data_IF_086389865398
#
_entry.id   IF_086389865398
#
_cell.length_a   1.000
_cell.length_b   1.000
_cell.length_c   1.000
_cell.angle_alpha   90.00
_cell.angle_beta   90.00
_cell.angle_gamma   90.00
#
_symmetry.space_group_name_H-M   'P 1'
#
loop_
_entity.id
_entity.type
_entity.pdbx_description
1 polymer ?
#
# COMPACT_ATOMS: atom_id res chain seq x y z
N UNK A 1 5.66 -47.34 10.47
CA UNK A 1 3.86 -46.81 10.27
C UNK A 1 3.67 -45.41 10.98
N UNK A 2 4.69 -44.16 10.56
CA UNK A 2 4.49 -43.32 11.33
C UNK A 2 3.41 -42.12 10.86
N UNK A 3 2.22 -41.76 11.77
CA UNK A 3 0.94 -40.87 11.43
C UNK A 3 1.82 -39.98 11.67
N UNK A 4 1.89 -39.11 10.56
CA UNK A 4 2.00 -37.66 10.38
C UNK A 4 0.90 -36.83 10.56
N UNK A 5 0.66 -36.59 11.99
CA UNK A 5 -0.85 -35.88 11.83
C UNK A 5 -0.11 -34.56 11.36
N UNK A 6 -1.00 -33.70 10.72
CA UNK A 6 -0.51 -32.46 9.79
C UNK A 6 -1.94 -31.79 10.38
N UNK A 7 -1.44 -31.05 11.63
CA UNK A 7 -2.34 -30.00 12.39
C UNK A 7 -3.00 -28.67 11.51
N UNK A 8 -4.30 -28.98 10.98
CA UNK A 8 -4.63 -27.66 10.61
C UNK A 8 -4.18 -26.25 11.06
N UNK A 9 -3.93 -25.96 10.36
CA UNK A 9 -2.85 -24.28 10.34
C UNK A 9 -4.36 -23.36 10.32
N UNK A 10 -5.06 -22.89 11.64
CA UNK A 10 -6.10 -22.41 11.43
C UNK A 10 -5.99 -20.76 11.54
N UNK A 11 -6.12 -19.83 9.99
CA UNK A 11 -6.07 -18.89 9.69
C UNK A 11 -6.97 -18.02 10.35
N UNK A 12 -6.57 -17.51 11.85
CA UNK A 12 -7.13 -16.67 12.07
C UNK A 12 -7.67 -15.23 11.59
N UNK A 13 -8.76 -14.64 10.62
CA UNK A 13 -8.20 -13.52 10.00
C UNK A 13 -9.17 -12.53 11.21
N UNK A 14 -8.14 -11.72 11.68
CA UNK A 14 -8.56 -10.87 12.65
C UNK A 14 -9.07 -9.50 11.84
N UNK A 15 -9.99 -8.94 11.73
CA UNK A 15 -10.33 -7.61 11.54
C UNK A 15 -10.03 -6.80 12.52
N UNK A 16 -8.88 -6.28 12.94
CA UNK A 16 -8.08 -5.13 14.11
C UNK A 16 -9.19 -3.67 13.87
N UNK A 17 -10.01 -3.95 14.28
CA UNK A 17 -10.75 -2.43 14.22
C UNK A 17 -10.43 -1.71 15.83
N UNK A 18 -8.99 -1.07 15.18
CA UNK A 18 -8.12 -0.02 16.11
C UNK A 18 -9.03 1.32 16.43
N UNK A 19 -10.02 1.04 17.57
CA UNK A 19 -10.73 2.19 17.90
C UNK A 19 -9.72 3.49 18.50
N UNK A 20 -8.35 3.49 18.39
CA UNK A 20 -7.46 4.73 18.50
C UNK A 20 -6.72 4.27 17.92
N UNK A 21 -6.89 5.22 16.71
CA UNK A 21 -5.87 5.12 15.64
C UNK A 21 -4.66 6.24 15.51
N UNK A 22 -3.54 5.64 16.35
CA UNK A 22 -2.50 6.99 16.11
C UNK A 22 -2.12 7.65 14.73
N UNK A 23 -2.42 8.78 14.24
CA UNK A 23 -2.53 9.04 13.00
C UNK A 23 -0.86 9.58 12.93
N UNK A 24 -0.40 8.71 11.89
CA UNK A 24 1.09 8.93 11.46
C UNK A 24 1.20 10.37 11.01
N UNK A 25 2.30 11.39 11.27
CA UNK A 25 2.50 13.16 10.67
C UNK A 25 4.26 12.21 10.06
N UNK A 26 4.29 12.31 8.92
CA UNK A 26 5.45 12.05 8.31
C UNK A 26 6.11 13.31 7.89
N UNK A 27 7.83 13.09 8.60
CA UNK A 27 8.30 14.09 8.92
C UNK A 27 9.29 14.39 7.18
N UNK A 28 9.48 15.32 6.42
CA UNK A 28 9.89 15.61 5.36
C UNK A 28 11.38 16.37 5.31
N UNK A 29 12.16 16.37 4.01
CA UNK A 29 13.31 16.87 4.09
C UNK A 29 13.24 18.09 3.25
N UNK A 30 12.40 18.48 2.18
CA UNK A 30 11.87 19.76 2.26
C UNK A 30 10.34 19.32 1.50
N UNK A 31 9.50 20.59 1.57
CA UNK A 31 8.38 20.54 1.03
C UNK A 31 8.32 20.45 -0.56
N UNK A 32 9.14 20.24 -1.29
CA UNK A 32 9.19 20.72 -2.91
C UNK A 32 8.17 19.30 -3.63
N UNK A 33 6.94 19.83 -4.70
CA UNK A 33 6.50 19.13 -4.82
C UNK A 33 7.17 17.84 -6.17
N UNK A 34 6.75 16.70 -5.34
CA UNK A 34 7.63 15.81 -6.24
C UNK A 34 6.87 15.46 -7.62
N UNK A 35 7.05 15.32 -8.82
CA UNK A 35 6.05 14.86 -10.13
C UNK A 35 6.90 13.85 -11.08
N UNK A 36 6.14 12.82 -10.44
CA UNK A 36 6.94 11.74 -11.74
C UNK A 36 5.92 11.51 -12.73
N UNK A 37 6.41 11.17 -14.12
CA UNK A 37 5.02 11.26 -14.77
C UNK A 37 4.27 9.61 -14.79
N UNK A 38 3.60 9.22 -15.24
CA UNK A 38 2.96 8.17 -15.54
C UNK A 38 3.69 7.50 -16.41
N UNK A 39 4.05 6.00 -16.64
CA UNK A 39 4.63 5.44 -17.98
C UNK A 39 3.27 4.65 -18.74
N UNK A 40 3.23 4.68 -19.85
CA UNK A 40 2.54 3.97 -20.50
C UNK A 40 1.80 3.12 -20.57
N UNK A 41 0.66 2.94 -20.31
CA UNK A 41 -0.29 1.60 -19.98
C UNK A 41 -0.65 0.66 -20.93
N UNK A 42 -0.63 -0.47 -21.42
CA UNK A 42 -1.60 -1.19 -22.08
C UNK A 42 -3.03 -1.44 -21.70
N UNK A 43 -3.54 -1.62 -22.65
CA UNK A 43 -5.32 -1.12 -22.62
C UNK A 43 -5.56 -2.27 -21.78
N UNK A 44 -5.24 -3.82 -21.07
CA UNK A 44 -5.55 -4.86 -20.58
C UNK A 44 -5.35 -4.06 -19.10
N UNK A 45 -4.23 -3.82 -19.16
CA UNK A 45 -3.36 -2.89 -17.15
C UNK A 45 -4.27 -1.76 -17.32
N UNK A 46 -4.83 -1.00 -17.99
CA UNK A 46 -5.66 0.36 -18.01
C UNK A 46 -7.17 0.17 -17.58
N UNK A 47 -7.56 -0.98 -17.92
CA UNK A 47 -9.20 -1.52 -17.88
C UNK A 47 -8.93 -2.16 -16.27
N UNK A 48 -7.56 -2.71 -15.77
CA UNK A 48 -7.82 -3.62 -14.09
C UNK A 48 -7.48 -2.13 -13.36
N UNK A 49 -6.41 -1.35 -13.48
CA UNK A 49 -6.31 -0.26 -12.84
C UNK A 49 -7.44 0.57 -12.93
N UNK A 50 -8.54 0.96 -13.69
CA UNK A 50 -10.02 1.71 -13.45
C UNK A 50 -10.71 1.09 -12.46
N UNK A 51 -10.70 -0.27 -12.90
CA UNK A 51 -11.62 -1.19 -11.43
C UNK A 51 -11.41 -1.44 -10.09
N UNK A 52 -9.87 -1.12 -10.24
CA UNK A 52 -9.31 -1.55 -9.01
C UNK A 52 -9.45 0.38 -7.83
N UNK A 53 -9.15 0.88 -8.85
CA UNK A 53 -9.44 2.71 -8.37
C UNK A 53 -11.06 2.56 -8.09
N UNK A 54 -12.15 2.42 -8.84
CA UNK A 54 -13.49 2.56 -8.39
C UNK A 54 -13.67 2.06 -7.57
N UNK A 55 -13.68 0.51 -6.90
CA UNK A 55 -13.46 -0.04 -6.31
C UNK A 55 -12.69 0.81 -4.99
N UNK A 56 -11.71 0.99 -4.57
CA UNK A 56 -11.07 1.92 -4.04
C UNK A 56 -11.74 3.31 -3.01
N UNK A 57 -12.33 3.80 -4.40
CA UNK A 57 -13.13 5.46 -4.24
C UNK A 57 -14.31 4.42 -3.40
N UNK A 58 -15.08 3.37 -3.79
CA UNK A 58 -16.19 3.50 -3.33
C UNK A 58 -15.99 2.72 -1.61
N UNK A 59 -14.77 2.08 -1.66
CA UNK A 59 -14.05 1.89 0.31
C UNK A 59 -13.68 3.04 0.74
N UNK A 60 -14.00 4.10 0.08
CA UNK A 60 -13.24 5.51 0.79
C UNK A 60 -11.92 5.57 1.15
N UNK A 61 -10.93 4.79 0.22
CA UNK A 61 -9.45 4.47 0.68
C UNK A 61 -8.74 5.34 -0.17
N UNK A 62 -9.46 6.22 -1.10
CA UNK A 62 -9.02 7.22 -2.28
C UNK A 62 -9.63 8.18 -1.93
N UNK A 63 -9.38 9.50 -2.20
CA UNK A 63 -10.15 10.48 -2.73
C UNK A 63 -9.85 10.96 -4.06
N UNK A 64 -10.21 11.97 -4.59
CA UNK A 64 -9.74 12.87 -6.03
C UNK A 64 -9.19 14.07 -5.82
N UNK A 65 -8.19 14.19 -6.14
CA UNK A 65 -6.95 15.35 -5.67
C UNK A 65 -7.06 16.22 -6.99
N UNK A 66 -6.54 17.06 -6.55
CA UNK A 66 -5.72 18.51 -7.66
C UNK A 66 -4.62 18.85 -7.19
N UNK A 67 -3.55 17.73 -6.17
CA UNK A 67 -2.52 18.03 -5.74
C UNK A 67 -1.42 17.85 -6.94
N UNK A 68 -0.04 18.63 -6.58
CA UNK A 68 0.90 19.09 -7.14
C UNK A 68 2.04 17.92 -7.31
N UNK A 69 1.80 17.04 -6.55
CA UNK A 69 2.94 15.85 -6.16
C UNK A 69 1.96 14.87 -7.17
N UNK A 70 2.89 13.90 -7.57
CA UNK A 70 2.48 12.85 -8.75
C UNK A 70 3.43 11.60 -8.54
N UNK A 71 2.91 10.47 -8.59
CA UNK A 71 3.68 9.22 -8.66
C UNK A 71 3.16 8.21 -9.72
N UNK A 72 3.90 7.78 -10.11
CA UNK A 72 3.57 6.24 -11.01
C UNK A 72 2.53 5.09 -10.67
N UNK A 73 1.75 4.71 -11.14
CA UNK A 73 1.00 3.59 -10.98
C UNK A 73 1.11 2.14 -11.58
N UNK A 74 1.09 1.29 -11.51
CA UNK A 74 1.14 -0.28 -12.21
C UNK A 74 0.27 -0.97 -11.54
N UNK A 75 -0.05 -2.12 -12.46
CA UNK A 75 -0.69 -3.28 -11.68
C UNK A 75 0.41 -4.66 -12.22
N UNK A 76 0.34 -5.29 -11.00
CA UNK A 76 0.76 -6.86 -10.96
C UNK A 76 -0.26 -7.90 -10.81
N UNK A 77 0.03 -8.90 -11.86
CA UNK A 77 -0.88 -10.29 -11.44
C UNK A 77 -0.09 -10.75 -10.28
N UNK A 78 -0.96 -11.07 -9.37
CA UNK A 78 -0.88 -11.81 -8.26
C UNK A 78 -0.44 -13.86 -8.62
N UNK A 79 0.18 -14.30 -7.78
CA UNK A 79 -0.10 -15.85 -8.14
C UNK A 79 -1.51 -16.50 -7.78
N UNK A 80 -3.12 -15.61 -7.24
CA UNK A 80 -4.11 -15.52 -7.79
C UNK A 80 -4.96 -15.29 -8.58
N UNK A 81 -4.01 -14.93 -9.72
CA UNK A 81 -4.53 -14.45 -10.98
C UNK A 81 -5.62 -12.77 -10.79
N UNK A 82 -5.28 -12.42 -9.54
CA UNK A 82 -6.22 -10.97 -9.22
C UNK A 82 -4.80 -9.62 -9.49
N UNK A 83 -5.42 -9.14 -9.81
CA UNK A 83 -4.67 -7.61 -10.24
C UNK A 83 -4.32 -6.93 -8.76
N UNK A 84 -3.36 -6.29 -8.69
CA UNK A 84 -2.92 -5.78 -7.48
C UNK A 84 -2.25 -4.21 -8.02
N UNK A 85 -2.76 -2.94 -7.67
CA UNK A 85 -2.36 -1.75 -7.96
C UNK A 85 -1.41 -1.52 -6.94
N UNK A 86 -0.10 -1.14 -7.32
CA UNK A 86 1.10 -0.46 -6.97
C UNK A 86 1.14 1.16 -7.06
N UNK A 87 1.74 1.46 -6.14
CA UNK A 87 2.02 3.33 -6.79
C UNK A 87 3.63 3.08 -6.36
N UNK A 88 4.55 3.61 -7.33
CA UNK A 88 6.12 4.05 -7.11
C UNK A 88 6.48 4.97 -6.35
N UNK A 89 6.32 4.53 -5.14
CA UNK A 89 6.83 5.89 -4.00
C UNK A 89 8.36 6.11 -3.89
N UNK A 90 9.28 5.62 -4.53
CA UNK A 90 10.82 5.80 -4.76
C UNK A 90 11.20 7.31 -4.19
N UNK A 91 11.29 8.24 -5.09
CA UNK A 91 10.93 9.56 -4.79
C UNK A 91 10.38 10.26 -3.56
N UNK A 92 9.48 9.57 -3.78
CA UNK A 92 8.52 10.14 -2.45
C UNK A 92 9.53 9.88 -0.98
N UNK A 93 9.57 8.25 -1.03
CA UNK A 93 10.15 7.90 0.28
C UNK A 93 11.48 8.54 0.43
N UNK A 94 12.49 8.75 -0.66
CA UNK A 94 13.70 9.65 -0.21
C UNK A 94 13.65 11.21 -0.23
N UNK A 95 12.34 11.80 -0.47
CA UNK A 95 12.47 13.22 0.71
C UNK A 95 11.71 12.63 1.96
N UNK A 96 11.50 11.62 2.36
CA UNK A 96 11.36 11.73 4.10
C UNK A 96 12.47 11.07 4.49
N UNK A 97 12.57 11.86 5.79
CA UNK A 97 14.02 11.64 6.67
C UNK A 97 13.49 10.69 7.61
N UNK A 98 14.56 10.09 7.86
CA UNK A 98 14.34 8.97 8.38
C UNK A 98 14.17 8.76 9.80
N UNK A 99 13.52 8.18 10.06
CA UNK A 99 13.25 8.03 11.80
C UNK A 99 14.20 7.50 12.68
N UNK A 100 14.99 7.16 12.21
CA UNK A 100 16.27 6.47 12.93
C UNK A 100 16.15 4.70 13.10
N UNK A 101 16.53 4.00 13.58
CA UNK A 101 16.58 2.76 13.75
C UNK A 101 15.09 2.59 14.91
N UNK A 102 13.77 2.12 14.11
CA UNK A 102 12.51 1.96 14.70
C UNK A 102 12.70 0.80 15.89
N UNK A 103 13.56 -0.25 15.76
CA UNK A 103 13.61 -1.73 16.15
C UNK A 103 15.05 -1.40 16.58
N UNK A 104 15.47 -1.44 17.77
CA UNK A 104 16.81 -1.91 18.35
C UNK A 104 16.93 -3.44 18.56
N UNK A 105 15.78 -3.45 18.69
CA UNK A 105 15.65 -4.97 19.66
C UNK A 105 14.26 -5.95 19.15
N UNK A 106 13.99 -6.51 17.54
CA UNK A 106 13.46 -7.56 17.46
C UNK A 106 13.94 -8.87 17.90
N UNK A 107 13.83 -9.50 18.74
CA UNK A 107 14.51 -10.56 18.71
C UNK A 107 14.73 -11.88 17.52
N UNK A 108 15.82 -11.91 16.69
CA UNK A 108 15.79 -13.17 16.00
C UNK A 108 15.17 -14.13 15.74
N UNK A 109 14.44 -14.58 14.86
CA UNK A 109 14.04 -15.57 14.51
C UNK A 109 14.34 -17.02 15.37
N UNK A 110 15.61 -16.98 15.23
CA UNK A 110 16.78 -18.56 16.08
C UNK A 110 16.69 -18.14 17.38
N UNK A 111 16.08 -16.89 18.26
CA UNK A 111 16.45 -17.19 19.68
C UNK A 111 14.78 -17.86 20.04
N UNK A 112 14.24 -18.43 19.06
CA UNK A 112 12.44 -18.39 19.05
C UNK A 112 13.08 -20.47 19.73
N UNK A 113 12.10 -20.76 20.79
CA UNK A 113 12.76 -22.25 21.03
C UNK A 113 12.49 -23.11 20.30
N UNK A 114 12.63 -23.94 20.05
CA UNK A 114 12.37 -25.42 19.78
C UNK A 114 10.85 -25.75 20.18
N UNK A 115 10.02 -26.05 19.36
CA UNK A 115 8.97 -26.62 19.85
C UNK A 115 7.93 -25.87 20.57
N UNK A 116 8.02 -23.94 20.40
CA UNK A 116 7.07 -23.31 20.56
C UNK A 116 6.04 -23.48 19.85
N UNK A 117 4.94 -23.11 19.88
CA UNK A 117 3.62 -23.00 19.10
C UNK A 117 3.57 -21.45 18.31
N UNK A 118 3.68 -21.41 17.10
CA UNK A 118 4.30 -19.86 16.55
C UNK A 118 2.58 -19.80 15.92
N UNK A 119 2.33 -18.92 16.18
CA UNK A 119 0.70 -17.91 15.58
C UNK A 119 1.71 -16.95 14.33
N UNK A 120 1.42 -17.38 13.30
CA UNK A 120 1.25 -16.08 12.23
C UNK A 120 0.15 -15.48 11.82
N UNK A 121 0.23 -14.04 12.34
CA UNK A 121 -0.63 -13.32 11.64
C UNK A 121 -0.33 -12.18 10.53
N UNK A 122 -1.38 -12.51 9.54
CA UNK A 122 -1.20 -11.77 8.40
C UNK A 122 -2.08 -10.37 8.45
N UNK A 123 -1.55 -9.39 8.24
CA UNK A 123 -2.45 -8.68 8.50
C UNK A 123 -3.15 -8.07 6.70
N UNK A 124 -4.35 -8.13 6.22
CA UNK A 124 -4.81 -7.60 4.73
C UNK A 124 -5.41 -6.36 4.90
N UNK A 125 -4.45 -6.13 3.76
CA UNK A 125 -4.65 -4.27 2.95
C UNK A 125 -4.20 -3.19 4.17
N UNK A 126 -3.02 -3.74 5.02
CA UNK A 126 -2.39 -2.81 6.30
C UNK A 126 -1.95 -1.44 5.77
N UNK A 127 -1.45 -1.59 4.96
CA UNK A 127 -1.63 0.15 4.62
C UNK A 127 -2.59 0.86 4.41
N UNK A 128 -3.65 0.81 4.30
CA UNK A 128 -5.42 1.06 4.06
C UNK A 128 -5.48 1.01 5.82
N UNK A 129 -4.91 0.65 6.31
CA UNK A 129 -5.27 0.14 8.04
C UNK A 129 -4.51 1.45 8.50
N UNK A 130 -3.24 1.97 8.45
CA UNK A 130 -2.83 3.09 8.96
C UNK A 130 -2.84 4.69 8.71
N UNK A 131 -3.73 5.74 9.36
CA UNK A 131 -4.12 6.72 8.59
C UNK A 131 -3.24 7.61 8.72
N UNK A 132 -2.70 8.54 7.59
CA UNK A 132 -2.11 9.45 7.48
C UNK A 132 -2.44 10.91 8.25
N UNK A 133 -1.78 11.53 8.33
CA UNK A 133 -1.97 12.89 8.76
C UNK A 133 -2.63 13.70 7.42
N UNK A 134 -3.65 14.19 7.15
CA UNK A 134 -4.45 14.72 6.23
C UNK A 134 -3.25 15.68 5.59
N UNK A 135 -2.49 16.78 6.06
CA UNK A 135 -1.20 17.48 5.26
C UNK A 135 -0.10 16.40 4.87
N UNK A 136 -0.50 15.19 4.50
CA UNK A 136 0.67 13.92 4.07
C UNK A 136 -0.23 13.49 2.65
N UNK A 137 -1.25 13.36 2.80
CA UNK A 137 -2.32 12.95 1.45
C UNK A 137 -2.37 13.46 0.63
N UNK A 138 -1.85 14.23 -0.21
CA UNK A 138 -1.58 15.10 -0.88
C UNK A 138 0.00 14.78 -1.66
N UNK A 139 1.00 14.03 -0.78
CA UNK A 139 1.82 13.81 -1.09
C UNK A 139 2.35 12.32 -2.19
N UNK A 140 0.80 11.52 -1.45
CA UNK A 140 1.18 10.17 -1.94
C UNK A 140 -0.05 10.05 -3.23
N UNK A 141 0.11 11.31 -4.26
CA UNK A 141 -1.40 11.71 -5.13
C UNK A 141 -0.75 10.49 -6.17
N UNK A 142 -1.76 10.27 -7.56
CA UNK A 142 -1.00 9.53 -8.87
C UNK A 142 -2.01 9.88 -9.50
N UNK A 143 -1.91 9.42 -10.74
CA UNK A 143 -2.76 10.29 -12.04
C UNK A 143 -2.97 8.82 -12.61
N UNK A 144 -4.46 8.73 -13.36
CA UNK A 144 -4.74 7.77 -14.09
C UNK A 144 -4.93 8.81 -15.66
N UNK A 145 -3.79 8.43 -16.65
CA UNK A 145 -3.91 8.76 -17.81
C UNK A 145 -4.72 7.92 -18.85
N UNK A 146 -5.44 8.71 -19.27
CA UNK A 146 -6.48 8.05 -20.34
C UNK A 146 -5.48 8.60 -21.74
N UNK A 147 -5.55 7.07 -22.57
CA UNK A 147 -4.84 7.03 -23.76
C UNK A 147 -5.72 8.35 -24.82
N UNK A 148 -5.20 8.88 -25.71
CA UNK A 148 -5.12 9.71 -26.89
C UNK A 148 -6.13 10.56 -26.39
N UNK A 149 -6.05 11.80 -25.15
CA UNK A 149 -6.70 12.95 -24.38
C UNK A 149 -8.55 12.45 -24.75
N UNK A 150 -8.74 11.51 -24.76
CA UNK A 150 -10.28 11.31 -25.00
C UNK A 150 -11.23 11.57 -23.84
N UNK A 151 -10.44 11.06 -22.51
CA UNK A 151 -10.91 11.94 -21.26
C UNK A 151 -10.10 12.91 -20.52
N UNK A 152 -10.40 13.53 -19.91
CA UNK A 152 -9.18 14.44 -18.32
C UNK A 152 -8.46 13.58 -17.60
N UNK A 153 -7.57 14.04 -17.53
CA UNK A 153 -6.47 12.72 -16.31
C UNK A 153 -7.50 12.82 -15.19
N UNK A 154 -7.72 11.74 -14.53
CA UNK A 154 -8.22 11.87 -13.17
C UNK A 154 -6.94 11.98 -12.10
N UNK A 155 -7.28 12.22 -11.05
CA UNK A 155 -5.72 12.24 -9.94
C UNK A 155 -6.46 11.95 -8.64
N UNK A 156 -5.52 10.85 -7.82
CA UNK A 156 -6.31 10.78 -6.47
C UNK A 156 -5.15 10.40 -5.62
N UNK A 157 -5.98 10.67 -4.46
CA UNK A 157 -4.41 10.68 -2.98
C UNK A 157 -5.32 10.06 -2.02
#
# INVERSE_FOLDING_TARGET
MANSDIHPTFFLRATVHLTNKAIIKITWKNDEPIWTEQWPLMKEKLQAIKELIDTQLELKHIDESCSSWNSPIFVIKKKSNKWCLLTDLRKVNASIKPMGTLQLEIPSPITIPQNWHIIITDLQDCFFNIPLHFLDWEKFTFSLLYPNHIRPHKRFQ
#
